data_IF_559742735517
#
_entry.id   IF_559742735517
#
_cell.length_a   1.000
_cell.length_b   1.000
_cell.length_c   1.000
_cell.angle_alpha   90.00
_cell.angle_beta   90.00
_cell.angle_gamma   90.00
#
_symmetry.space_group_name_H-M   'P 1'
#
loop_
_entity.id
_entity.type
_entity.pdbx_description
1 polymer ?
#
# COMPACT_ATOMS: atom_id res chain seq x y z
N UNK A 1 15.23 17.73 12.88
CA UNK A 1 14.57 16.70 11.67
C UNK A 1 13.37 16.59 11.34
N UNK A 2 12.84 17.59 11.21
CA UNK A 2 11.08 18.08 11.42
C UNK A 2 10.62 17.84 9.88
N UNK A 3 11.21 17.52 9.07
CA UNK A 3 10.97 17.44 7.67
C UNK A 3 10.03 16.52 6.94
N UNK A 4 9.64 15.64 8.42
CA UNK A 4 8.31 14.23 7.84
C UNK A 4 6.86 14.83 8.48
N UNK A 5 6.76 15.76 8.87
CA UNK A 5 5.32 15.90 9.82
C UNK A 5 4.01 16.47 8.74
N UNK A 6 4.72 17.41 7.56
CA UNK A 6 3.64 17.72 6.98
C UNK A 6 3.81 17.83 5.92
N UNK A 7 4.09 16.43 5.11
CA UNK A 7 4.18 16.21 3.61
C UNK A 7 3.25 16.67 2.52
N UNK A 8 1.98 16.31 2.58
CA UNK A 8 1.02 16.86 2.03
C UNK A 8 0.92 18.69 1.85
N UNK A 9 0.49 18.94 3.65
CA UNK A 9 0.20 20.17 3.78
C UNK A 9 1.29 21.29 3.06
N UNK A 10 2.58 21.06 3.28
CA UNK A 10 4.03 22.13 3.35
C UNK A 10 4.11 22.21 1.38
N UNK A 11 3.72 21.22 1.01
CA UNK A 11 4.01 21.56 -0.07
C UNK A 11 3.04 21.70 -1.46
N UNK A 12 2.85 22.99 -1.78
CA UNK A 12 1.89 23.45 -2.86
C UNK A 12 1.47 22.58 -3.94
N UNK A 13 3.03 21.79 -4.65
CA UNK A 13 3.19 21.42 -5.69
C UNK A 13 2.58 19.72 -5.31
N UNK A 14 2.81 19.32 -3.83
CA UNK A 14 1.93 18.36 -3.75
C UNK A 14 0.44 18.59 -4.02
N UNK A 15 -0.13 19.11 -2.94
CA UNK A 15 -1.31 19.50 -3.61
C UNK A 15 -1.88 19.33 -4.57
N UNK A 16 -1.06 20.40 -5.17
CA UNK A 16 -1.69 20.50 -7.18
C UNK A 16 -1.70 19.60 -7.58
N UNK A 17 -0.33 18.93 -7.24
CA UNK A 17 -0.80 17.33 -8.31
C UNK A 17 -2.20 16.51 -7.63
N UNK A 18 -2.05 16.09 -6.83
CA UNK A 18 -2.91 15.54 -6.06
C UNK A 18 -4.78 16.05 -6.75
N UNK A 19 -4.90 17.34 -6.49
CA UNK A 19 -6.17 18.00 -6.83
C UNK A 19 -6.22 17.60 -8.19
N UNK A 20 -4.94 18.04 -9.34
CA UNK A 20 -5.11 17.23 -10.92
C UNK A 20 -5.69 15.94 -11.12
N UNK A 21 -4.78 14.70 -10.20
CA UNK A 21 -4.72 13.46 -10.55
C UNK A 21 -5.72 13.36 -9.86
N UNK A 22 -6.16 13.41 -8.54
CA UNK A 22 -7.38 12.48 -7.72
C UNK A 22 -8.87 13.34 -7.58
N UNK A 23 -8.76 14.45 -8.03
CA UNK A 23 -9.92 15.56 -7.70
C UNK A 23 -9.95 15.74 -6.25
N UNK A 24 -10.85 17.17 -6.32
CA UNK A 24 -11.21 17.90 -4.94
C UNK A 24 -11.55 17.33 -3.69
N UNK A 25 -12.69 16.23 -4.17
CA UNK A 25 -12.49 15.72 -3.18
C UNK A 25 -11.60 14.57 -2.24
N UNK A 26 -11.53 14.09 -2.92
CA UNK A 26 -10.61 12.70 -2.36
C UNK A 26 -8.85 13.51 -2.20
N UNK A 27 -8.31 14.68 -2.81
CA UNK A 27 -7.16 15.68 -2.06
C UNK A 27 -7.78 15.91 -0.74
N UNK A 28 -8.78 16.72 -0.23
CA UNK A 28 -9.30 16.81 0.69
C UNK A 28 -9.39 16.08 1.93
N UNK A 29 -9.90 14.53 1.64
CA UNK A 29 -9.91 13.58 2.37
C UNK A 29 -8.24 13.10 2.44
N UNK A 30 -7.59 12.99 1.61
CA UNK A 30 -5.75 13.21 2.39
C UNK A 30 -5.06 14.36 3.16
N UNK A 31 -5.42 15.18 2.94
CA UNK A 31 -5.51 16.51 3.86
C UNK A 31 -5.74 15.99 5.32
N UNK A 32 -7.66 15.54 5.17
CA UNK A 32 -7.73 15.02 6.44
C UNK A 32 -7.19 14.10 6.87
N UNK A 33 -7.06 13.15 6.41
CA UNK A 33 -6.18 12.32 7.11
C UNK A 33 -4.68 12.79 7.63
N UNK A 34 -3.72 13.55 7.11
CA UNK A 34 -3.04 14.30 7.60
C UNK A 34 -3.09 14.71 8.82
N UNK A 35 -4.42 15.51 8.78
CA UNK A 35 -4.64 16.38 10.32
C UNK A 35 -4.80 15.61 10.98
N UNK A 36 -5.63 14.77 10.35
CA UNK A 36 -5.87 13.94 12.08
C UNK A 36 -4.83 12.50 12.82
N UNK A 37 -3.70 12.38 11.53
CA UNK A 37 -2.47 12.04 12.16
C UNK A 37 -1.58 12.58 12.65
N UNK A 38 -2.16 14.39 13.08
CA UNK A 38 -1.68 15.20 14.28
C UNK A 38 -2.63 15.37 15.40
N UNK A 39 -3.57 15.14 14.98
CA UNK A 39 -4.69 15.43 16.09
C UNK A 39 -4.87 14.72 17.04
N UNK A 40 -4.91 13.29 16.37
CA UNK A 40 -5.47 12.04 17.48
C UNK A 40 -4.42 11.30 17.46
N UNK A 41 -4.13 10.76 18.14
CA UNK A 41 -2.92 9.39 18.53
C UNK A 41 -3.78 8.30 18.04
N UNK A 42 -5.12 8.14 18.21
CA UNK A 42 -5.63 6.60 18.00
C UNK A 42 -6.33 6.89 16.51
N UNK A 43 -5.65 7.39 15.90
CA UNK A 43 -5.79 8.06 14.21
C UNK A 43 -5.54 6.82 13.70
N UNK A 44 -4.83 6.11 13.45
CA UNK A 44 -3.85 4.56 13.45
C UNK A 44 -4.91 3.50 12.82
N UNK A 45 -5.86 3.16 13.73
CA UNK A 45 -6.83 2.64 13.20
C UNK A 45 -8.32 2.95 12.15
N UNK A 46 -8.35 4.64 11.96
CA UNK A 46 -8.87 5.03 10.80
C UNK A 46 -8.76 4.52 9.23
N UNK A 47 -9.79 4.22 8.77
CA UNK A 47 -9.88 4.09 7.64
C UNK A 47 -10.43 4.92 7.04
N UNK A 48 -9.55 5.09 5.55
CA UNK A 48 -10.03 6.24 4.29
C UNK A 48 -10.15 5.21 3.52
N UNK A 49 -11.58 5.89 2.70
CA UNK A 49 -12.21 5.28 1.22
C UNK A 49 -11.64 6.13 0.11
N UNK A 50 -10.11 6.43 -0.78
CA UNK A 50 -10.05 7.19 -1.07
C UNK A 50 -10.62 7.01 -2.78
N UNK A 51 -11.30 7.42 -3.65
CA UNK A 51 -11.90 7.34 -4.96
C UNK A 51 -10.47 8.00 -6.25
N UNK A 52 -10.30 7.44 -7.16
CA UNK A 52 -9.00 7.63 -7.57
C UNK A 52 -9.60 7.31 -9.39
N UNK A 53 -10.00 8.39 -10.00
CA UNK A 53 -10.13 8.26 -11.21
C UNK A 53 -10.09 7.09 -11.70
N UNK A 54 -10.78 6.64 -12.96
CA UNK A 54 -10.52 5.68 -13.46
C UNK A 54 -10.39 4.18 -12.48
N UNK A 55 -10.95 4.31 -11.39
CA UNK A 55 -10.84 3.02 -10.33
C UNK A 55 -12.28 2.60 -10.42
N UNK A 56 -12.58 1.57 -10.50
CA UNK A 56 -13.90 0.69 -10.08
C UNK A 56 -14.43 1.34 -8.90
N UNK A 57 -13.50 0.75 -7.69
CA UNK A 57 -13.99 0.74 -6.14
C UNK A 57 -12.73 1.75 -5.67
N UNK A 58 -13.81 2.45 -4.63
CA UNK A 58 -12.40 3.19 -3.29
C UNK A 58 -11.25 1.89 -3.16
N UNK A 59 -10.10 2.84 -2.45
CA UNK A 59 -8.87 2.61 -2.32
C UNK A 59 -8.85 2.64 -0.68
N UNK A 60 -8.98 1.56 0.21
CA UNK A 60 -8.77 1.73 1.68
C UNK A 60 -7.57 2.01 2.11
N UNK A 61 -7.18 2.88 2.58
CA UNK A 61 -5.73 3.10 3.44
C UNK A 61 -6.13 3.61 4.73
N UNK A 62 -5.08 3.15 5.80
CA UNK A 62 -5.25 3.50 7.06
C UNK A 62 -5.20 4.77 7.37
N UNK A 63 -5.23 5.31 8.28
CA UNK A 63 -4.88 6.78 9.44
C UNK A 63 -3.05 6.73 9.71
N UNK A 64 -3.06 7.66 10.36
CA UNK A 64 -1.95 7.73 11.26
C UNK A 64 -0.69 7.83 10.76
N UNK A 65 0.48 8.36 11.12
CA UNK A 65 2.15 8.10 10.28
C UNK A 65 2.39 6.89 9.76
N UNK A 66 1.98 5.81 9.58
CA UNK A 66 2.27 4.64 8.69
C UNK A 66 2.17 4.83 7.21
N UNK A 67 2.46 3.48 6.80
CA UNK A 67 2.88 3.36 5.50
C UNK A 67 2.34 4.36 4.78
N UNK A 68 0.87 3.54 4.86
CA UNK A 68 -0.22 3.87 3.26
C UNK A 68 -0.53 5.10 2.33
N UNK A 69 -0.09 5.90 3.39
CA UNK A 69 -0.82 7.52 2.46
C UNK A 69 0.39 7.69 1.81
N UNK A 70 1.66 7.45 2.24
CA UNK A 70 3.16 7.56 1.47
C UNK A 70 2.99 7.20 -0.27
N UNK A 71 2.88 5.45 0.04
CA UNK A 71 2.63 4.42 -1.16
C UNK A 71 1.54 4.99 -1.86
N UNK A 72 0.42 5.47 -1.17
CA UNK A 72 -0.63 5.72 -2.09
C UNK A 72 -0.42 7.51 -2.93
N UNK A 73 0.56 7.93 -2.02
CA UNK A 73 0.63 9.09 -3.04
C UNK A 73 2.04 8.85 -4.17
N UNK A 74 2.56 8.00 -4.02
CA UNK A 74 3.82 7.72 -4.79
C UNK A 74 3.18 6.71 -6.05
N UNK A 75 2.16 5.92 -5.99
CA UNK A 75 1.31 5.23 -6.80
C UNK A 75 0.46 5.67 -7.68
N UNK A 76 0.12 7.02 -7.05
CA UNK A 76 -1.67 7.12 -7.39
C UNK A 76 -1.44 9.15 -7.79
N UNK A 77 -0.31 9.58 -7.64
CA UNK A 77 -0.49 11.24 -7.38
C UNK A 77 1.05 11.37 -8.00
N UNK A 78 2.19 10.85 -7.96
CA UNK A 78 3.26 11.29 -8.06
C UNK A 78 3.16 10.20 -9.58
N UNK A 79 3.30 8.91 -9.53
CA UNK A 79 3.02 7.88 -10.70
C UNK A 79 3.97 7.44 -10.84
N UNK A 80 4.72 6.90 -10.06
CA UNK A 80 6.32 5.69 -9.73
C UNK A 80 6.42 4.85 -11.02
N UNK A 81 5.00 4.17 -11.05
CA UNK A 81 4.95 3.03 -12.04
C UNK A 81 5.01 3.43 -13.61
N UNK A 82 4.88 5.06 -14.17
CA UNK A 82 4.56 5.12 -15.36
C UNK A 82 6.37 4.68 -16.07
N UNK A 83 6.73 4.11 -15.37
CA UNK A 83 8.34 3.83 -15.98
C UNK A 83 8.34 2.59 -16.65
N UNK A 84 7.67 1.63 -16.21
CA UNK A 84 7.37 0.54 -16.35
C UNK A 84 6.13 0.26 -17.12
N UNK A 85 5.78 1.40 -17.65
CA UNK A 85 4.36 1.47 -17.87
C UNK A 85 3.52 0.77 -19.16
N UNK A 86 5.01 0.39 -19.91
CA UNK A 86 5.04 0.14 -21.52
C UNK A 86 5.41 -1.01 -21.41
N UNK A 87 5.33 -1.99 -20.22
CA UNK A 87 5.38 -3.32 -20.66
C UNK A 87 4.89 -4.24 -21.60
N UNK A 88 5.08 -5.01 -22.63
CA UNK A 88 4.32 -6.09 -23.49
C UNK A 88 3.56 -6.61 -22.65
N UNK A 89 2.32 -6.75 -22.56
CA UNK A 89 0.91 -7.04 -21.70
C UNK A 89 1.59 -8.56 -21.10
N UNK A 90 2.21 -8.08 -19.62
CA UNK A 90 2.50 -9.23 -19.07
C UNK A 90 1.21 -10.19 -18.21
N UNK A 91 1.71 -11.29 -18.68
CA UNK A 91 0.34 -12.73 -18.43
C UNK A 91 0.27 -12.49 -17.05
N UNK A 92 1.65 -12.51 -15.84
CA UNK A 92 1.93 -12.50 -14.81
C UNK A 92 2.58 -11.87 -13.75
N UNK A 93 2.23 -11.16 -12.97
CA UNK A 93 3.01 -10.62 -11.91
C UNK A 93 3.28 -10.95 -10.18
N UNK A 94 4.25 -10.76 -9.53
CA UNK A 94 4.56 -11.77 -8.66
C UNK A 94 4.96 -10.35 -7.57
N UNK A 95 4.14 -9.92 -6.97
CA UNK A 95 3.97 -8.74 -5.73
C UNK A 95 4.80 -9.52 -4.62
N UNK A 96 6.17 -9.36 -4.74
CA UNK A 96 6.80 -9.59 -3.64
C UNK A 96 6.78 -8.82 -2.00
N UNK A 97 6.06 -8.78 -0.98
CA UNK A 97 5.56 -7.83 0.06
C UNK A 97 4.88 -7.05 -0.23
N UNK A 98 3.40 -7.38 -0.75
CA UNK A 98 2.07 -6.88 -1.23
C UNK A 98 1.27 -5.85 -0.47
N UNK A 99 1.87 -5.23 0.77
CA UNK A 99 1.39 -4.50 1.82
C UNK A 99 0.29 -4.56 1.74
N UNK A 100 -0.46 -3.46 1.39
CA UNK A 100 -1.96 -3.50 1.45
C UNK A 100 -2.35 -3.64 0.24
N UNK A 101 -2.19 -4.06 -1.00
CA UNK A 101 -1.84 -4.33 -2.04
C UNK A 101 -2.28 -3.32 -3.29
N UNK A 102 -1.53 -2.07 -2.96
CA UNK A 102 -1.34 -0.77 -4.10
C UNK A 102 -1.06 -1.13 -5.00
N UNK A 103 -0.35 -1.47 -5.18
CA UNK A 103 0.58 -2.08 -6.47
C UNK A 103 0.33 -3.42 -7.33
N UNK A 104 -0.14 -4.15 -7.00
CA UNK A 104 -1.17 -5.34 -7.41
C UNK A 104 -2.56 -4.75 -7.83
N UNK A 105 -2.98 -3.73 -7.01
CA UNK A 105 -4.42 -2.68 -7.44
C UNK A 105 -4.32 -2.01 -8.78
N UNK A 106 -2.90 -1.52 -8.78
CA UNK A 106 -2.36 -0.52 -10.21
C UNK A 106 -2.41 -1.24 -11.20
N UNK A 107 -1.70 -2.60 -11.17
CA UNK A 107 -1.56 -3.61 -12.66
C UNK A 107 -2.97 -4.38 -12.61
N UNK A 108 -3.27 -4.23 -11.73
CA UNK A 108 -4.76 -5.23 -12.16
C UNK A 108 -5.58 -4.18 -12.73
N UNK A 109 -5.46 -2.93 -12.53
CA UNK A 109 -6.28 -2.12 -13.28
C UNK A 109 -5.82 -1.87 -14.81
N UNK A 110 -4.50 -1.73 -14.79
CA UNK A 110 -3.70 -1.20 -15.81
C UNK A 110 -3.47 -2.18 -17.12
N UNK A 111 -3.08 -3.42 -16.33
CA UNK A 111 -3.35 -4.69 -17.43
C UNK A 111 -4.36 -5.55 -17.32
N UNK A 112 -5.40 -5.84 -18.61
CA UNK A 112 -7.11 -6.73 -18.16
C UNK A 112 -6.31 -8.38 -18.07
N UNK A 113 -5.54 -8.73 -18.57
CA UNK A 113 -5.33 -10.11 -18.73
C UNK A 113 -4.40 -10.42 -17.77
N UNK A 114 -3.29 -9.23 -16.79
CA UNK A 114 -2.41 -9.63 -15.89
C UNK A 114 -3.27 -10.66 -14.35
N UNK A 115 -2.57 -11.53 -14.47
CA UNK A 115 -2.73 -12.29 -12.90
C UNK A 115 -1.49 -11.85 -11.88
N UNK A 116 -2.01 -11.26 -10.81
CA UNK A 116 -0.74 -11.48 -10.03
C UNK A 116 -1.08 -12.42 -8.98
N UNK A 117 0.31 -12.66 -8.26
CA UNK A 117 0.52 -13.86 -7.49
C UNK A 117 0.81 -12.53 -6.10
N UNK A 118 0.27 -12.09 -5.29
CA UNK A 118 0.82 -10.86 -4.16
C UNK A 118 0.96 -11.92 -2.53
N UNK A 119 2.15 -11.56 -2.29
CA UNK A 119 2.87 -12.06 -1.07
C UNK A 119 3.33 -11.32 -0.21
N UNK A 120 2.50 -11.31 0.89
CA UNK A 120 2.66 -10.12 2.27
C UNK A 120 2.36 -11.08 3.46
N UNK A 121 3.56 -10.94 4.64
CA UNK A 121 3.76 -11.62 5.56
C UNK A 121 3.06 -11.37 6.85
N UNK A 122 2.96 -9.97 6.47
CA UNK A 122 1.97 -9.13 7.93
C UNK A 122 0.40 -9.51 7.53
N UNK A 123 -0.68 -10.29 8.47
CA UNK A 123 -2.00 -10.50 8.52
C UNK A 123 -2.54 -9.41 8.73
N UNK A 124 -1.96 -8.02 9.35
CA UNK A 124 -2.63 -7.07 9.63
C UNK A 124 -2.73 -6.28 8.32
N UNK A 125 -1.67 -6.42 7.30
CA UNK A 125 -1.54 -5.76 6.07
C UNK A 125 -2.33 -6.94 5.06
N UNK A 126 -2.43 -7.68 5.17
CA UNK A 126 -3.10 -8.89 4.12
C UNK A 126 -4.63 -8.44 4.49
N UNK A 127 -5.03 -8.13 5.62
CA UNK A 127 -6.40 -7.68 5.85
C UNK A 127 -6.97 -6.71 5.02
N UNK A 128 -5.96 -5.54 4.79
CA UNK A 128 -6.47 -4.51 4.01
C UNK A 128 -6.01 -5.14 2.54
N UNK A 129 -5.21 -6.03 2.10
CA UNK A 129 -4.70 -5.90 0.86
C UNK A 129 -6.18 -6.89 0.52
N UNK A 130 -6.23 -7.22 0.88
CA UNK A 130 -7.92 -8.09 0.66
C UNK A 130 -9.04 -7.65 0.34
N UNK A 131 -8.90 -6.38 1.01
CA UNK A 131 -10.13 -5.39 0.80
C UNK A 131 -10.08 -4.38 -0.24
N UNK A 132 -8.94 -4.15 -0.46
CA UNK A 132 -8.45 -3.45 -1.85
C UNK A 132 -8.23 -4.25 -3.35
N UNK A 133 -8.00 -5.77 -3.05
CA UNK A 133 -7.99 -5.87 -3.87
C UNK A 133 -9.36 -7.00 -4.20
N UNK A 134 -10.03 -6.96 -3.51
CA UNK A 134 -11.58 -7.83 -3.77
C UNK A 134 -12.39 -7.72 -5.04
N UNK A 135 -12.34 -6.47 -5.44
CA UNK A 135 -12.93 -7.23 -6.79
C UNK A 135 -12.35 -7.46 -8.15
N UNK A 136 -10.85 -8.18 -7.75
CA UNK A 136 -10.07 -8.41 -8.85
C UNK A 136 -9.89 -10.25 -8.14
N UNK A 137 -10.65 -11.08 -7.48
CA UNK A 137 -10.45 -12.52 -6.92
C UNK A 137 -10.38 -13.44 -8.15
N UNK A 138 -10.84 -12.86 -9.22
CA UNK A 138 -10.57 -13.93 -10.75
C UNK A 138 -9.44 -14.28 -11.05
N UNK A 139 -8.47 -12.76 -10.72
CA UNK A 139 -6.92 -12.74 -11.27
C UNK A 139 -5.78 -12.67 -10.77
N UNK A 140 -6.74 -12.27 -8.94
CA UNK A 140 -5.36 -12.34 -8.09
C UNK A 140 -5.65 -13.38 -6.65
N UNK A 141 -4.19 -13.83 -6.57
CA UNK A 141 -4.05 -15.17 -5.39
C UNK A 141 -3.32 -14.39 -4.09
N UNK A 142 -3.50 -14.37 -2.95
CA UNK A 142 -3.20 -13.89 -1.94
C UNK A 142 -2.38 -14.82 -1.31
N UNK A 143 -1.20 -14.54 -0.38
CA UNK A 143 -0.20 -15.68 -0.26
C UNK A 143 0.02 -15.03 1.09
N UNK A 144 -0.36 -15.53 2.13
CA UNK A 144 -0.09 -15.13 3.74
C UNK A 144 1.98 -15.81 3.93
N UNK A 145 2.52 -14.59 3.13
CA UNK A 145 4.03 -15.38 3.02
C UNK A 145 5.05 -14.46 3.15
N UNK A 146 6.34 -14.83 2.65
CA UNK A 146 7.64 -13.84 2.16
C UNK A 146 8.15 -14.89 1.77
N UNK A 147 8.79 -13.68 0.65
CA UNK A 147 9.96 -14.51 -0.17
C UNK A 147 11.09 -14.33 0.44
N UNK A 148 11.64 -15.69 0.05
CA UNK A 148 13.06 -16.26 0.80
C UNK A 148 13.84 -17.17 0.19
N UNK A 149 15.11 -16.90 0.07
CA UNK A 149 16.28 -17.77 -0.23
C UNK A 149 15.69 -19.23 -0.35
N UNK A 150 15.19 -20.13 0.69
CA UNK A 150 14.58 -21.09 1.23
C UNK A 150 13.38 -20.90 1.63
N UNK A 151 12.17 -21.88 1.67
CA UNK A 151 11.34 -22.19 2.22
C UNK A 151 11.47 -22.68 3.90
N UNK A 152 10.68 -21.72 4.83
CA UNK A 152 10.96 -21.98 5.94
C UNK A 152 10.46 -20.96 6.92
N UNK A 153 9.98 -21.19 8.05
CA UNK A 153 9.49 -20.20 8.86
C UNK A 153 10.43 -18.99 9.34
N UNK A 154 9.63 -17.82 9.00
CA UNK A 154 9.87 -16.52 9.03
C UNK A 154 9.75 -16.14 10.02
N UNK A 155 10.59 -14.89 10.98
CA UNK A 155 9.88 -13.77 12.11
C UNK A 155 9.63 -12.79 11.08
N UNK A 156 8.42 -11.71 11.53
CA UNK A 156 8.41 -10.70 11.43
C UNK A 156 9.11 -9.70 11.92
N UNK A 157 10.58 -8.87 12.16
CA UNK A 157 10.99 -8.16 12.73
C UNK A 157 10.10 -6.60 11.99
N UNK A 158 9.27 -6.61 13.39
CA UNK A 158 8.73 -4.71 13.42
C UNK A 158 10.23 -3.77 13.54
N UNK A 159 10.12 -3.11 12.17
CA UNK A 159 11.55 -1.54 13.16
C UNK A 159 10.05 -0.44 13.41
N UNK A 160 10.97 0.63 13.44
CA UNK A 160 10.32 2.10 13.31
C UNK A 160 9.76 2.77 12.77
N UNK A 161 9.51 1.94 11.56
CA UNK A 161 9.26 2.41 10.19
C UNK A 161 8.79 1.15 9.48
N UNK A 162 7.37 1.25 9.40
CA UNK A 162 6.29 0.04 8.84
C UNK A 162 7.10 -0.22 7.61
N UNK A 163 7.62 0.63 6.72
CA UNK A 163 7.79 0.06 5.30
C UNK A 163 9.00 -0.61 5.65
N UNK A 164 9.94 -0.81 6.62
CA UNK A 164 10.93 -1.17 6.52
C UNK A 164 10.68 -2.73 7.54
N UNK A 165 9.54 -3.27 7.32
CA UNK A 165 9.40 -4.77 8.69
C UNK A 165 10.14 -5.48 7.20
N UNK A 166 11.14 -6.37 7.76
CA UNK A 166 11.49 -7.64 7.32
C UNK A 166 11.42 -8.86 7.74
N UNK A 167 11.31 -9.87 7.29
CA UNK A 167 11.46 -11.13 7.42
C UNK A 167 13.09 -11.71 7.85
N UNK A 168 13.01 -12.88 9.12
CA UNK A 168 14.35 -13.12 9.52
C UNK A 168 13.95 -14.41 9.76
N UNK A 169 15.18 -15.00 10.22
CA UNK A 169 15.25 -17.15 10.71
C UNK A 169 14.39 -16.62 12.07
N UNK A 170 13.79 -17.51 12.86
CA UNK A 170 13.13 -17.27 14.08
C UNK A 170 14.25 -17.54 15.11
N UNK A 171 14.46 -16.41 15.99
CA UNK A 171 14.87 -16.18 17.25
C UNK A 171 13.90 -16.81 18.28
N UNK A 172 14.75 -16.70 19.59
CA UNK A 172 13.61 -17.55 20.88
C UNK A 172 12.35 -16.36 20.98
N UNK A 173 12.97 -14.81 20.74
CA UNK A 173 11.72 -13.85 20.94
C UNK A 173 10.43 -13.84 20.21
N UNK A 174 10.69 -14.34 18.79
CA UNK A 174 9.81 -14.51 17.32
C UNK A 174 8.43 -14.05 17.87
N UNK A 175 8.07 -12.47 17.30
CA UNK A 175 6.62 -12.42 17.81
C UNK A 175 5.45 -13.18 16.77
N UNK A 176 5.88 -14.36 15.68
CA UNK A 176 5.01 -14.57 14.47
C UNK A 176 6.04 -15.75 13.64
N UNK A 177 5.67 -16.37 13.21
CA UNK A 177 6.12 -17.54 11.72
C UNK A 177 5.11 -16.83 10.69
N UNK A 178 5.85 -17.19 9.78
CA UNK A 178 5.41 -16.94 8.07
C UNK A 178 5.72 -18.43 7.69
N UNK A 179 4.90 -19.01 7.07
CA UNK A 179 5.37 -20.50 5.98
C UNK A 179 5.75 -19.94 4.69
#
# INVERSE_FOLDING_TARGET
MLSGVLWPLTRLRVLYRAFNTLGAATSLQLCRRKIDSLLFEDSAHRLYRLRVPGYSTPIVIRGGNGSDGLVFYQIFVRRDYDVVADLADPELIIDGGANIGLASLYFLNKYPNVRIIAVEPDSANLEICRQNLRPFTDRVSLVEGALWSKCGRLALERQELDWCTRVGLPEAETIGTVE
#
